data_IF_254570327414
#
_entry.id   IF_254570327414
#
_cell.length_a   1.000
_cell.length_b   1.000
_cell.length_c   1.000
_cell.angle_alpha   90.00
_cell.angle_beta   90.00
_cell.angle_gamma   90.00
#
_symmetry.space_group_name_H-M   'P 1'
#
loop_
_entity.id
_entity.type
_entity.pdbx_description
1 polymer ?
#
# COMPACT_ATOMS: atom_id res chain seq x y z
N UNK A 1 6.85 -17.43 -17.13
CA UNK A 1 5.92 -16.41 -17.84
C UNK A 1 5.47 -15.51 -16.94
N UNK A 2 5.68 -13.72 -17.32
CA UNK A 2 6.83 -13.52 -18.43
C UNK A 2 5.82 -12.38 -18.73
N UNK A 3 5.50 -11.43 -18.09
CA UNK A 3 5.79 -10.00 -18.40
C UNK A 3 4.23 -9.02 -17.20
N UNK A 4 4.79 -7.69 -17.35
CA UNK A 4 5.42 -6.73 -18.24
C UNK A 4 6.42 -5.97 -17.19
N UNK A 5 7.75 -6.16 -17.79
CA UNK A 5 9.12 -5.10 -18.01
C UNK A 5 8.54 -4.39 -18.90
N UNK A 6 7.53 -4.60 -19.66
CA UNK A 6 7.33 -3.65 -21.00
C UNK A 6 6.90 -2.26 -21.24
N UNK A 7 5.72 -1.57 -20.44
CA UNK A 7 5.70 -0.53 -20.69
C UNK A 7 6.66 0.74 -20.15
N UNK A 8 7.18 0.60 -19.19
CA UNK A 8 8.53 1.22 -18.74
C UNK A 8 9.71 1.68 -19.77
N UNK A 9 10.13 0.11 -20.40
CA UNK A 9 10.69 -0.05 -21.41
C UNK A 9 10.04 0.63 -22.80
N UNK A 10 9.51 0.63 -23.11
CA UNK A 10 8.93 0.78 -24.11
C UNK A 10 8.28 2.56 -24.32
N UNK A 11 7.94 3.19 -23.24
CA UNK A 11 8.40 4.68 -23.40
C UNK A 11 9.40 5.46 -23.59
N UNK A 12 10.69 4.76 -22.65
CA UNK A 12 11.95 4.45 -22.85
C UNK A 12 12.51 4.94 -24.22
N UNK A 13 12.33 3.52 -24.57
CA UNK A 13 13.07 3.22 -26.07
C UNK A 13 12.31 4.21 -27.02
N UNK A 14 10.96 4.05 -26.95
CA UNK A 14 9.80 5.24 -27.96
C UNK A 14 10.73 6.56 -27.68
N UNK A 15 10.96 7.28 -26.88
CA UNK A 15 11.82 8.46 -26.68
C UNK A 15 12.90 8.93 -27.21
N UNK A 16 13.86 7.78 -26.82
CA UNK A 16 15.41 7.35 -27.61
C UNK A 16 15.29 7.46 -29.09
N UNK A 17 14.21 6.24 -29.59
CA UNK A 17 14.18 6.48 -30.77
C UNK A 17 13.43 8.10 -31.92
N UNK A 18 12.47 8.89 -31.10
CA UNK A 18 12.18 9.92 -31.21
C UNK A 18 13.76 11.09 -31.36
N UNK A 19 14.28 10.88 -30.71
CA UNK A 19 16.10 11.92 -30.07
C UNK A 19 16.83 11.22 -31.25
N UNK A 20 17.50 9.62 -31.69
CA UNK A 20 17.87 9.71 -32.63
C UNK A 20 17.51 9.29 -34.00
N UNK A 21 17.07 9.36 -34.98
CA UNK A 21 15.81 9.14 -36.51
C UNK A 21 16.77 8.68 -37.09
N UNK A 22 18.17 8.44 -36.96
CA UNK A 22 19.31 8.23 -38.22
C UNK A 22 20.45 8.02 -37.64
N UNK A 23 20.98 6.86 -37.73
CA UNK A 23 22.52 6.06 -37.38
C UNK A 23 22.36 5.26 -36.39
N UNK A 24 22.85 3.76 -36.78
CA UNK A 24 23.25 2.76 -35.52
C UNK A 24 24.64 3.49 -35.23
N UNK A 25 24.79 3.08 -33.86
CA UNK A 25 26.35 3.97 -33.45
C UNK A 25 27.57 2.69 -33.58
N UNK A 26 28.55 3.76 -34.50
CA UNK A 26 29.58 2.97 -34.95
C UNK A 26 30.50 2.78 -34.03
N UNK A 27 30.19 1.16 -33.38
CA UNK A 27 31.30 0.78 -31.98
C UNK A 27 30.93 -0.08 -31.51
N UNK A 28 31.17 -1.01 -30.65
CA UNK A 28 30.92 -1.30 -29.12
C UNK A 28 30.85 -0.58 -27.99
N UNK A 29 31.76 0.16 -28.02
CA UNK A 29 31.88 1.27 -27.25
C UNK A 29 31.16 2.55 -27.34
N UNK A 30 29.88 2.26 -27.98
CA UNK A 30 28.84 3.23 -27.74
C UNK A 30 28.01 2.70 -27.59
N UNK A 31 27.83 1.41 -27.57
CA UNK A 31 26.46 0.87 -27.49
C UNK A 31 26.89 0.28 -25.57
N UNK A 32 27.98 0.47 -25.20
CA UNK A 32 28.21 0.17 -23.72
C UNK A 32 28.05 1.72 -22.65
N UNK A 33 28.37 2.70 -23.32
CA UNK A 33 28.20 3.95 -23.12
C UNK A 33 26.56 3.79 -22.69
N UNK A 34 25.75 3.77 -24.00
CA UNK A 34 24.31 4.01 -24.33
C UNK A 34 23.39 2.96 -22.69
N UNK A 35 24.05 1.50 -22.68
CA UNK A 35 23.68 1.17 -21.49
C UNK A 35 24.14 1.32 -20.13
N UNK A 36 25.39 2.20 -19.90
CA UNK A 36 25.59 2.95 -18.76
C UNK A 36 24.26 4.16 -18.44
N UNK A 37 24.15 4.62 -19.86
CA UNK A 37 23.50 5.72 -19.87
C UNK A 37 21.87 5.55 -18.94
N UNK A 38 21.57 4.81 -19.36
CA UNK A 38 20.29 3.62 -19.49
C UNK A 38 20.10 2.98 -18.10
N UNK A 39 21.20 2.37 -17.69
CA UNK A 39 21.05 1.91 -16.13
C UNK A 39 21.13 3.09 -14.93
N UNK A 40 22.07 4.07 -15.01
CA UNK A 40 22.08 5.57 -14.15
C UNK A 40 20.81 6.37 -14.40
N UNK A 41 20.09 6.31 -15.79
CA UNK A 41 18.65 6.74 -15.48
C UNK A 41 17.51 6.34 -14.94
N UNK A 42 17.71 5.07 -15.26
CA UNK A 42 16.68 3.79 -14.22
C UNK A 42 16.64 4.17 -12.87
N UNK A 43 18.06 4.27 -12.67
CA UNK A 43 18.73 4.52 -11.11
C UNK A 43 18.09 5.46 -10.81
N UNK A 44 18.05 6.50 -11.88
CA UNK A 44 17.54 7.83 -11.12
C UNK A 44 16.20 7.99 -10.92
N UNK A 45 15.17 7.41 -11.97
CA UNK A 45 13.88 7.14 -12.10
C UNK A 45 13.13 6.82 -10.96
N UNK A 46 14.24 5.07 -10.74
CA UNK A 46 13.81 4.48 -9.56
C UNK A 46 13.99 5.44 -8.13
N UNK A 47 15.05 6.06 -7.76
CA UNK A 47 15.08 6.83 -6.66
C UNK A 47 14.46 8.28 -6.94
N UNK A 48 14.01 8.45 -7.52
CA UNK A 48 12.61 9.73 -7.58
C UNK A 48 11.26 9.14 -7.36
N UNK A 49 10.99 7.90 -7.40
CA UNK A 49 10.00 7.12 -7.10
C UNK A 49 9.91 6.70 -6.12
N UNK A 50 10.59 6.29 -5.45
CA UNK A 50 11.09 5.77 -4.22
C UNK A 50 10.99 7.27 -3.03
N UNK A 51 12.07 7.82 -3.15
CA UNK A 51 11.32 9.45 -2.91
C UNK A 51 9.62 9.94 -2.91
N UNK A 52 9.44 9.94 -3.78
CA UNK A 52 7.85 10.46 -3.85
C UNK A 52 6.70 9.39 -3.47
N UNK A 53 7.34 7.86 -3.00
CA UNK A 53 6.75 7.22 -2.11
C UNK A 53 6.79 7.82 -0.46
N UNK A 54 8.10 7.65 -0.59
CA UNK A 54 8.45 7.96 0.89
C UNK A 54 7.56 9.40 1.18
N UNK A 55 7.60 10.44 0.72
CA UNK A 55 6.59 11.84 1.14
C UNK A 55 5.27 11.23 0.96
N UNK A 56 4.64 10.42 0.43
CA UNK A 56 3.21 9.70 0.41
C UNK A 56 3.39 8.76 1.33
N UNK A 57 3.95 7.93 2.16
CA UNK A 57 4.25 7.13 3.06
C UNK A 57 4.15 7.52 4.68
N UNK A 58 3.21 7.49 5.86
CA UNK A 58 3.25 7.45 7.18
C UNK A 58 3.09 6.52 8.05
N UNK A 59 3.65 6.29 9.08
CA UNK A 59 3.16 5.53 10.26
C UNK A 59 1.90 6.64 11.20
N UNK A 60 1.52 7.59 11.03
CA UNK A 60 1.06 8.65 11.89
C UNK A 60 -0.50 8.67 10.78
N UNK A 61 -0.78 7.87 9.90
CA UNK A 61 -1.58 8.05 9.10
C UNK A 61 -3.00 7.53 9.68
N UNK A 62 -3.33 6.80 10.26
CA UNK A 62 -4.28 5.60 10.66
C UNK A 62 -3.97 5.64 12.28
N UNK A 63 -5.01 5.60 13.32
CA UNK A 63 -5.14 4.64 14.60
C UNK A 63 -5.86 3.58 14.54
N UNK A 64 -5.61 2.13 15.10
CA UNK A 64 -6.57 1.02 15.31
C UNK A 64 -7.00 1.36 16.57
N UNK A 65 -8.58 1.05 16.61
CA UNK A 65 -8.82 1.29 18.30
C UNK A 65 -9.13 0.07 18.54
N UNK A 66 -9.53 -0.42 19.78
CA UNK A 66 -10.33 -1.70 20.31
C UNK A 66 -11.56 -1.54 20.54
N UNK A 67 -13.22 -1.51 20.52
CA UNK A 67 -13.95 -0.81 21.15
C UNK A 67 -13.56 -1.53 22.59
N UNK A 68 -14.55 -0.56 23.63
CA UNK A 68 -14.78 -0.41 24.27
C UNK A 68 -15.40 -2.15 25.23
N UNK A 69 -16.46 -2.40 24.52
CA UNK A 69 -16.66 -3.74 24.73
C UNK A 69 -16.37 -4.94 23.98
N UNK A 70 -15.35 -5.71 24.20
CA UNK A 70 -14.72 -6.69 23.40
C UNK A 70 -15.30 -7.88 23.25
N UNK A 71 -16.26 -7.85 23.59
CA UNK A 71 -17.64 -8.59 22.73
C UNK A 71 -18.21 -8.26 21.43
N UNK A 72 -18.08 -6.99 21.21
CA UNK A 72 -18.66 -6.97 19.89
C UNK A 72 -17.43 -7.37 18.84
N UNK A 73 -16.29 -7.77 19.11
CA UNK A 73 -15.22 -8.71 18.15
C UNK A 73 -15.59 -9.52 17.91
N UNK A 74 -16.29 -10.57 18.55
CA UNK A 74 -17.21 -11.98 18.41
C UNK A 74 -17.67 -11.99 17.23
N UNK A 75 -18.59 -10.66 16.81
CA UNK A 75 -19.05 -10.98 15.52
C UNK A 75 -18.56 -9.95 14.30
N UNK A 76 -17.69 -9.85 14.57
CA UNK A 76 -17.20 -8.30 13.37
C UNK A 76 -16.01 -9.91 12.70
N UNK A 77 -16.14 -9.40 11.14
CA UNK A 77 -15.26 -9.85 10.28
C UNK A 77 -13.94 -8.75 10.52
N UNK A 78 -12.76 -9.19 10.07
CA UNK A 78 -11.31 -8.20 9.85
C UNK A 78 -12.11 -6.97 9.04
N UNK A 79 -12.83 -7.24 7.67
CA UNK A 79 -13.55 -5.99 6.87
C UNK A 79 -14.39 -4.74 7.98
N UNK A 80 -15.14 -5.82 8.67
CA UNK A 80 -15.92 -4.76 9.30
C UNK A 80 -15.17 -3.97 10.22
N UNK A 81 -14.39 -5.03 11.54
CA UNK A 81 -13.45 -4.38 12.26
C UNK A 81 -12.71 -3.05 11.35
N UNK A 82 -11.91 -2.86 10.21
CA UNK A 82 -11.22 -2.37 9.59
C UNK A 82 -12.19 -1.34 9.32
N UNK A 83 -13.45 -1.30 8.78
CA UNK A 83 -14.25 0.15 8.86
C UNK A 83 -14.46 0.74 9.71
N UNK A 84 -14.98 -0.12 11.01
CA UNK A 84 -15.35 0.91 12.13
C UNK A 84 -13.93 1.10 13.09
N UNK A 85 -12.83 0.44 12.94
CA UNK A 85 -12.07 1.15 13.98
C UNK A 85 -10.32 1.08 13.23
N UNK A 86 -10.63 1.39 12.27
CA UNK A 86 -9.27 1.91 11.62
C UNK A 86 -9.78 3.90 11.25
N UNK A 87 -9.09 4.47 12.17
CA UNK A 87 -9.50 6.19 12.15
C UNK A 87 -8.42 6.64 11.19
N UNK A 88 -8.48 6.79 9.99
CA UNK A 88 -7.67 7.43 9.10
C UNK A 88 -7.73 8.91 9.12
N UNK A 89 -6.50 9.50 9.47
CA UNK A 89 -6.85 11.48 9.21
C UNK A 89 -7.53 11.63 8.34
N UNK A 90 -7.93 12.97 7.95
CA UNK A 90 -8.81 13.17 6.95
C UNK A 90 -7.70 13.68 5.78
N UNK A 91 -6.50 14.05 5.96
CA UNK A 91 -5.62 14.14 4.87
C UNK A 91 -5.31 12.91 4.19
N UNK A 92 -5.33 11.97 4.64
CA UNK A 92 -4.92 10.95 3.66
C UNK A 92 -6.31 10.35 3.26
N UNK A 93 -7.27 10.24 4.12
CA UNK A 93 -8.24 9.95 3.51
C UNK A 93 -8.89 10.21 2.18
N UNK A 94 -8.26 11.72 2.25
CA UNK A 94 -8.80 12.54 0.66
C UNK A 94 -7.21 11.85 -0.21
N UNK A 95 -6.24 11.94 0.16
CA UNK A 95 -5.44 10.78 -0.85
C UNK A 95 -6.25 9.56 -1.76
N UNK A 96 -6.76 8.60 -0.34
CA UNK A 96 -7.14 7.73 -1.30
C UNK A 96 -8.43 7.82 -1.40
N UNK A 97 -9.21 8.65 -1.31
CA UNK A 97 -10.40 9.33 -1.94
C UNK A 97 -9.99 9.10 -3.63
N UNK A 98 -8.84 10.19 -3.94
CA UNK A 98 -8.14 10.25 -5.39
C UNK A 98 -8.33 8.85 -5.60
N UNK A 99 -7.63 7.99 -5.19
CA UNK A 99 -7.41 7.01 -6.47
C UNK A 99 -8.63 6.35 -6.32
N UNK A 100 -9.63 5.38 -5.30
CA UNK A 100 -10.84 5.09 -5.23
C UNK A 100 -11.27 5.70 -6.56
N UNK A 101 -11.59 6.99 -6.28
CA UNK A 101 -12.34 7.43 -7.68
C UNK A 101 -12.21 7.35 -9.15
N UNK A 102 -10.56 7.21 -8.86
CA UNK A 102 -10.11 6.93 -10.30
C UNK A 102 -10.16 6.10 -10.74
N UNK A 103 -10.25 4.67 -9.62
CA UNK A 103 -10.69 3.37 -9.93
C UNK A 103 -12.00 2.79 -10.21
N UNK A 104 -13.22 3.62 -9.59
CA UNK A 104 -14.26 3.24 -9.57
C UNK A 104 -15.19 3.71 -10.97
N UNK A 105 -14.60 3.50 -12.16
CA UNK A 105 -14.81 3.75 -13.29
C UNK A 105 -16.44 3.81 -13.87
N UNK A 106 -17.37 3.54 -12.87
CA UNK A 106 -19.22 2.71 -12.96
C UNK A 106 -19.64 3.82 -11.78
N UNK A 107 -18.53 4.88 -11.02
CA UNK A 107 -19.49 5.62 -10.17
C UNK A 107 -20.32 4.58 -9.41
N UNK A 108 -20.16 3.52 -9.03
CA UNK A 108 -20.87 2.69 -8.14
C UNK A 108 -20.26 2.63 -6.66
N UNK A 109 -19.77 3.35 -6.20
CA UNK A 109 -19.09 3.29 -5.06
C UNK A 109 -18.23 2.22 -4.35
N UNK A 110 -18.37 1.52 -5.00
CA UNK A 110 -17.63 -0.01 -4.85
C UNK A 110 -16.91 -0.54 -5.83
N UNK A 111 -15.29 -0.49 -5.40
CA UNK A 111 -14.26 -1.36 -6.16
C UNK A 111 -14.29 -3.27 -6.38
N UNK A 112 -13.87 -3.47 -7.44
CA UNK A 112 -13.91 -4.95 -7.50
C UNK A 112 -12.95 -5.15 -6.96
N UNK A 113 -12.35 -6.65 -7.03
CA UNK A 113 -10.78 -7.06 -6.13
C UNK A 113 -9.88 -6.82 -7.30
N UNK A 114 -9.98 -6.82 -8.99
CA UNK A 114 -8.78 -6.51 -9.95
C UNK A 114 -8.82 -4.56 -9.69
N UNK A 115 -9.98 -4.23 -9.48
CA UNK A 115 -9.58 -2.57 -9.58
C UNK A 115 -9.13 -2.27 -8.22
N UNK A 116 -9.37 -3.05 -7.05
CA UNK A 116 -8.46 -2.93 -5.45
C UNK A 116 -7.00 -2.91 -5.70
N UNK A 117 -6.31 -4.32 -6.68
CA UNK A 117 -5.25 -4.44 -7.05
C UNK A 117 -4.87 -2.92 -7.63
N UNK A 118 -4.90 -3.11 -9.09
CA UNK A 118 -4.58 -2.05 -9.55
C UNK A 118 -4.95 -0.53 -8.75
N UNK A 119 -5.58 -0.20 -8.20
CA UNK A 119 -5.65 1.19 -7.01
C UNK A 119 -4.45 0.97 -6.25
N UNK A 120 -4.04 0.06 -5.35
CA UNK A 120 -3.03 -0.52 -4.44
C UNK A 120 -1.71 -0.24 -5.18
N UNK A 121 -1.67 -0.83 -6.51
CA UNK A 121 -0.70 -0.43 -7.37
C UNK A 121 -0.27 0.90 -7.35
N UNK A 122 -1.36 2.08 -8.07
CA UNK A 122 -1.11 2.97 -8.13
C UNK A 122 -0.67 3.62 -6.99
N UNK A 123 -1.55 3.79 -6.04
CA UNK A 123 -1.20 4.24 -4.55
C UNK A 123 0.69 4.10 -4.11
N UNK A 124 0.93 3.03 -4.71
CA UNK A 124 2.80 2.57 -4.34
C UNK A 124 3.75 3.18 -5.69
N UNK A 125 2.77 3.37 -6.96
CA UNK A 125 3.68 3.87 -7.97
C UNK A 125 4.07 2.59 -8.72
N UNK A 126 3.73 1.48 -8.34
CA UNK A 126 3.55 0.11 -8.93
C UNK A 126 4.64 -0.86 -8.49
N UNK A 127 5.41 -0.52 -7.39
CA UNK A 127 6.24 -0.84 -6.14
C UNK A 127 5.96 -1.73 -5.44
N UNK A 128 4.69 -2.00 -5.18
CA UNK A 128 3.55 -3.14 -4.38
C UNK A 128 3.79 -4.77 -5.33
N UNK A 129 4.69 -5.96 -4.79
CA UNK A 129 4.67 -6.79 -5.42
C UNK A 129 3.29 -7.51 -5.33
N UNK A 130 2.92 -8.45 -6.16
CA UNK A 130 1.67 -9.22 -6.12
C UNK A 130 1.90 -10.26 -4.62
N UNK A 131 2.81 -10.76 -4.29
CA UNK A 131 3.04 -10.98 -2.90
C UNK A 131 2.23 -10.64 -2.03
N UNK A 132 2.63 -9.15 -1.89
CA UNK A 132 2.68 -8.20 -0.62
C UNK A 132 0.94 -7.81 -0.78
N UNK A 133 0.42 -7.99 -1.77
CA UNK A 133 -0.99 -7.37 -2.49
C UNK A 133 -1.79 -8.43 -1.76
N UNK A 134 -1.66 -9.84 -2.35
CA UNK A 134 -1.98 -11.02 -2.13
C UNK A 134 -2.14 -11.32 -0.31
N UNK A 135 -1.20 -11.03 0.58
CA UNK A 135 -0.72 -11.35 1.82
C UNK A 135 -1.75 -10.54 2.90
N UNK A 136 -2.00 -8.82 1.99
CA UNK A 136 -2.60 -8.03 2.88
C UNK A 136 -3.97 -8.66 2.54
N UNK A 137 -4.85 -9.04 1.19
CA UNK A 137 -5.75 -9.07 1.03
C UNK A 137 -6.44 -10.35 1.69
N UNK A 138 -5.26 -11.45 2.28
CA UNK A 138 -5.92 -12.64 2.74
C UNK A 138 -5.91 -11.92 4.50
N UNK A 139 -4.66 -11.12 5.13
CA UNK A 139 -4.79 -10.46 6.35
C UNK A 139 -6.82 -9.88 6.38
N UNK A 140 -6.76 -9.09 5.76
CA UNK A 140 -8.26 -8.82 5.92
C UNK A 140 -9.26 -9.07 5.37
N UNK A 141 -9.13 -10.57 4.95
CA UNK A 141 -10.01 -11.52 4.71
C UNK A 141 -10.99 -10.86 3.55
N UNK A 142 -10.54 -10.67 2.37
CA UNK A 142 -10.51 -10.07 1.17
C UNK A 142 -10.61 -10.81 0.29
N UNK A 143 -11.44 -11.51 -0.94
CA UNK A 143 -11.77 -12.20 -1.93
C UNK A 143 -12.35 -11.54 -2.78
N UNK A 144 -12.50 -12.40 -4.42
CA UNK A 144 -12.66 -11.99 -5.42
C UNK A 144 -14.40 -11.67 -4.94
N UNK A 145 -15.33 -11.76 -4.42
CA UNK A 145 -16.15 -11.72 -4.40
C UNK A 145 -16.82 -10.29 -2.91
N UNK A 146 -15.65 -10.15 -2.42
CA UNK A 146 -15.58 -8.96 -1.27
C UNK A 146 -16.13 -7.73 -2.01
N UNK A 147 -17.32 -7.02 -1.45
CA UNK A 147 -17.44 -5.95 -1.80
C UNK A 147 -16.68 -4.36 -1.23
N UNK A 148 -15.93 -4.02 -2.29
CA UNK A 148 -14.61 -3.02 -1.66
C UNK A 148 -15.14 -1.72 -1.94
N UNK A 149 -16.21 -1.02 -0.66
CA UNK A 149 -16.26 0.34 -0.46
C UNK A 149 -15.23 1.05 -0.14
N UNK A 150 -15.36 2.50 -0.33
CA UNK A 150 -14.63 3.96 0.41
C UNK A 150 -14.18 3.27 1.29
N UNK A 151 -14.88 2.84 2.32
CA UNK A 151 -14.29 2.96 3.64
C UNK A 151 -13.35 1.83 4.00
N UNK A 152 -13.93 0.50 3.32
CA UNK A 152 -12.90 -0.30 3.68
C UNK A 152 -11.44 -0.43 2.75
N UNK A 153 -11.53 0.49 1.53
CA UNK A 153 -10.49 0.88 0.86
C UNK A 153 -9.69 2.02 0.99
N UNK A 154 -10.05 2.73 2.04
CA UNK A 154 -8.88 3.60 2.37
C UNK A 154 -8.30 3.22 4.33
N UNK A 155 -9.42 2.22 4.63
CA UNK A 155 -8.50 1.04 5.90
C UNK A 155 -7.72 0.47 5.63
N UNK A 156 -7.88 -0.12 4.14
CA UNK A 156 -6.58 -1.28 3.55
C UNK A 156 -5.54 -0.06 3.52
N UNK A 157 -6.03 0.62 2.45
CA UNK A 157 -4.63 1.56 1.96
C UNK A 157 -4.17 2.12 3.81
N UNK A 158 -3.99 2.60 4.32
CA UNK A 158 -3.85 3.01 6.01
C UNK A 158 -2.92 1.55 6.25
N UNK A 159 -3.60 0.50 6.64
CA UNK A 159 -2.98 -1.01 7.05
C UNK A 159 -1.66 -0.76 6.20
N UNK A 160 -1.77 -1.05 4.87
CA UNK A 160 -1.13 -0.95 3.65
C UNK A 160 0.06 -0.45 3.39
N UNK A 161 0.02 0.59 4.34
CA UNK A 161 1.46 1.99 4.82
C UNK A 161 2.34 1.66 5.34
N UNK A 162 0.82 1.23 6.96
CA UNK A 162 1.86 0.80 8.16
C UNK A 162 2.62 -0.16 7.83
N UNK A 163 2.31 -1.52 7.56
CA UNK A 163 3.08 -2.90 7.62
C UNK A 163 3.71 -2.92 6.34
N UNK A 164 3.92 -2.10 5.40
CA UNK A 164 4.82 -2.01 4.55
C UNK A 164 5.74 -0.71 4.41
N UNK A 165 5.50 0.22 5.22
CA UNK A 165 6.43 1.42 5.90
C UNK A 165 7.93 0.84 5.80
N UNK A 166 8.41 -0.53 6.51
CA UNK A 166 9.74 -0.82 6.71
C UNK A 166 10.66 -0.87 4.97
N UNK A 167 9.69 -1.63 4.34
CA UNK A 167 10.04 -2.13 3.00
C UNK A 167 10.27 -1.01 2.00
N UNK A 168 10.11 0.03 2.46
CA UNK A 168 10.06 1.74 1.18
C UNK A 168 10.77 2.33 2.22
N UNK A 169 10.66 2.94 3.70
CA UNK A 169 11.40 3.39 4.51
C UNK A 169 13.41 3.08 4.41
N UNK A 170 13.79 3.89 4.10
CA UNK A 170 15.25 3.79 4.60
C UNK A 170 15.21 4.17 5.42
N UNK A 171 15.88 4.31 6.49
CA UNK A 171 16.87 4.65 7.75
C UNK A 171 17.16 6.56 7.41
N UNK A 172 15.76 7.51 8.27
CA UNK A 172 16.05 8.36 8.65
C UNK A 172 14.97 8.98 9.28
N UNK A 173 14.97 9.50 10.89
CA UNK A 173 14.25 10.49 11.96
C UNK A 173 12.72 9.21 12.02
N UNK A 174 13.51 8.81 13.31
CA UNK A 174 11.73 9.06 14.24
C UNK A 174 11.58 10.53 14.89
N UNK A 175 10.31 10.81 14.15
CA UNK A 175 10.04 12.39 14.60
C UNK A 175 9.42 12.24 16.02
N UNK A 176 9.61 12.98 16.63
CA UNK A 176 9.59 12.93 18.38
C UNK A 176 8.42 13.11 18.88
N UNK A 177 7.28 13.37 18.05
CA UNK A 177 5.60 13.39 18.36
C UNK A 177 4.89 12.25 17.91
N UNK A 178 5.58 11.06 17.52
CA UNK A 178 5.20 10.05 17.06
C UNK A 178 4.68 9.01 18.33
N UNK A 179 5.25 9.48 20.00
CA UNK A 179 4.85 9.12 21.12
C UNK A 179 3.08 9.03 21.02
N UNK A 180 2.90 10.24 20.86
CA UNK A 180 1.05 10.04 22.15
C UNK A 180 0.34 9.37 21.32
N UNK A 181 0.47 8.89 20.16
CA UNK A 181 -0.95 8.31 18.87
C UNK A 181 -0.14 6.92 19.53
N UNK A 182 0.92 6.52 19.16
CA UNK A 182 1.60 4.84 19.38
C UNK A 182 1.09 4.87 20.62
N UNK A 183 1.61 5.60 21.89
CA UNK A 183 0.98 5.35 23.01
C UNK A 183 -0.55 4.74 24.12
N UNK A 184 -1.38 5.45 23.11
CA UNK A 184 -2.79 4.59 23.23
C UNK A 184 -3.21 3.70 22.23
N UNK A 185 -2.42 3.60 21.35
CA UNK A 185 -2.61 2.09 20.48
C UNK A 185 -2.09 1.01 20.96
N UNK A 186 -0.83 1.35 21.48
CA UNK A 186 -0.27 0.02 22.46
C UNK A 186 -0.85 0.06 23.78
N UNK A 187 -1.60 1.36 24.41
CA UNK A 187 -2.24 0.64 26.05
C UNK A 187 -3.47 0.14 25.14
N UNK A 188 -3.90 0.07 24.27
CA UNK A 188 -5.20 -0.72 23.73
C UNK A 188 -4.69 -1.96 23.16
N UNK A 189 -3.59 -2.30 22.62
CA UNK A 189 -3.09 -3.49 22.36
C UNK A 189 -2.34 -4.32 22.98
N UNK A 190 -1.48 -3.68 24.17
CA UNK A 190 -0.91 -4.52 24.82
C UNK A 190 -1.36 -5.64 25.38
N UNK A 191 -0.62 -6.71 25.41
CA UNK A 191 -0.87 -8.23 25.88
C UNK A 191 -2.74 -8.61 25.34
N UNK A 192 -2.75 -8.23 24.08
CA UNK A 192 -3.95 -8.42 23.48
C UNK A 192 -4.62 -9.65 23.71
N UNK A 193 -3.88 -11.18 23.89
CA UNK A 193 -4.19 -11.92 24.29
C UNK A 193 -4.55 -12.67 25.14
N UNK A 194 -3.91 -11.90 26.14
CA UNK A 194 -5.08 -11.83 27.89
C UNK A 194 -6.06 -11.15 27.54
N UNK A 195 -6.20 -9.84 26.68
CA UNK A 195 -7.43 -9.53 27.18
C UNK A 195 -8.73 -10.25 26.38
N UNK A 196 -8.19 -11.00 25.54
CA UNK A 196 -9.15 -11.80 24.72
C UNK A 196 -9.93 -13.25 24.84
N UNK A 197 -8.68 -13.64 26.66
CA UNK A 197 -9.89 -14.54 26.85
C UNK A 197 -11.20 -14.76 27.72
N UNK A 198 -11.46 -15.94 27.34
CA UNK A 198 -12.82 -15.37 27.69
C UNK A 198 -13.97 -14.99 26.36
N UNK A 199 -13.03 -14.41 25.51
CA UNK A 199 -13.86 -13.90 23.69
C UNK A 199 -13.67 -15.12 23.16
N UNK A 200 -14.71 -15.27 21.93
CA UNK A 200 -14.91 -16.30 21.00
C UNK A 200 -14.31 -15.35 19.78
N UNK A 201 -13.35 -14.60 19.30
CA UNK A 201 -12.78 -13.89 18.26
C UNK A 201 -12.44 -14.84 16.86
N UNK A 202 -13.25 -14.45 15.85
CA UNK A 202 -12.48 -15.32 14.82
C UNK A 202 -11.61 -15.40 14.44
N UNK A 203 -10.78 -16.81 14.33
CA UNK A 203 -9.24 -16.61 14.31
C UNK A 203 -8.54 -15.69 12.69
N UNK A 204 -9.09 -14.93 11.79
CA UNK A 204 -8.76 -14.20 10.91
C UNK A 204 -8.72 -12.74 11.66
N UNK A 205 -9.57 -12.81 12.42
CA UNK A 205 -9.89 -11.36 13.02
C UNK A 205 -8.64 -10.93 14.19
N UNK A 206 -8.68 -12.55 15.08
CA UNK A 206 -7.44 -12.27 16.08
C UNK A 206 -6.05 -12.08 15.22
N UNK A 207 -6.10 -12.56 14.01
CA UNK A 207 -4.45 -12.53 13.25
C UNK A 207 -4.24 -11.11 12.79
N UNK A 208 -5.30 -10.60 12.34
CA UNK A 208 -5.57 -9.37 12.07
C UNK A 208 -4.94 -8.31 13.00
N UNK A 209 -5.46 -8.74 13.95
CA UNK A 209 -5.12 -7.46 15.20
C UNK A 209 -3.94 -7.85 16.23
N UNK A 210 -3.55 -8.91 15.81
CA UNK A 210 -2.01 -9.23 16.33
C UNK A 210 -1.15 -8.62 15.48
N UNK A 211 -1.02 -8.46 14.51
CA UNK A 211 0.08 -7.71 13.40
C UNK A 211 -0.17 -6.48 13.85
N UNK A 212 -1.40 -5.35 14.23
CA UNK A 212 -1.63 -4.31 14.61
C UNK A 212 -0.74 -3.35 15.49
#
# INVERSE_FOLDING_TARGET
>A
MGAPRSCVFQVVLQELLLRHPSKPPDGEESLEELRSQLFERQKAYAKHQSIKIRTCLSKRICRFELPMDLQELEVLSPQNYLRKYCCVCQRRRNAYLKVFTKFDSKQKMLLSFKDMEHALKDLYLGNIASKQFQWLMDLCDVHIQTEIDCELFCSICALSERMLYADFAMDDMEEADTRQKELLEEADFCRLLAKFHGYNIAPALTRLLLEL
#
